data_IF_080001763401
#
_entry.id   IF_080001763401
#
_cell.length_a   1.000
_cell.length_b   1.000
_cell.length_c   1.000
_cell.angle_alpha   90.00
_cell.angle_beta   90.00
_cell.angle_gamma   90.00
#
_symmetry.space_group_name_H-M   'P 1'
#
loop_
_entity.id
_entity.type
_entity.pdbx_description
1 polymer ?
2 non-polymer ?
3 water ?
#
# COMPACT_ATOMS: atom_id res chain seq x y z
N UNK A 8 -13.22 -19.58 -1.54
CA UNK A 8 -13.48 -18.15 -1.49
C UNK A 8 -12.18 -17.34 -1.75
N UNK A 9 -12.37 -16.29 -2.53
CA UNK A 9 -11.29 -15.43 -3.00
C UNK A 9 -11.22 -14.07 -2.30
N UNK A 10 -12.07 -13.83 -1.30
CA UNK A 10 -12.20 -12.48 -0.74
C UNK A 10 -10.86 -11.94 -0.28
N UNK A 11 -10.12 -12.73 0.49
CA UNK A 11 -8.85 -12.26 1.01
C UNK A 11 -7.93 -11.84 -0.13
N UNK A 12 -8.00 -12.52 -1.27
CA UNK A 12 -7.07 -12.18 -2.34
C UNK A 12 -7.48 -10.90 -3.04
N UNK A 13 -8.75 -10.76 -3.40
CA UNK A 13 -9.18 -9.53 -4.06
C UNK A 13 -8.96 -8.34 -3.16
N UNK A 14 -9.11 -8.56 -1.85
CA UNK A 14 -8.76 -7.56 -0.86
C UNK A 14 -7.30 -7.14 -1.03
N UNK A 15 -6.40 -8.11 -1.12
CA UNK A 15 -4.98 -7.80 -1.27
C UNK A 15 -4.73 -7.00 -2.53
N UNK A 16 -5.31 -7.43 -3.64
CA UNK A 16 -5.02 -6.83 -4.94
C UNK A 16 -5.53 -5.40 -5.02
N UNK A 17 -6.68 -5.11 -4.41
CA UNK A 17 -7.15 -3.72 -4.43
C UNK A 17 -6.24 -2.81 -3.62
N UNK A 18 -5.77 -3.28 -2.47
CA UNK A 18 -4.82 -2.50 -1.69
C UNK A 18 -3.53 -2.26 -2.46
N UNK A 19 -3.02 -3.31 -3.12
CA UNK A 19 -1.80 -3.18 -3.90
C UNK A 19 -1.96 -2.13 -4.99
N UNK A 20 -3.09 -2.14 -5.70
CA UNK A 20 -3.37 -1.09 -6.67
C UNK A 20 -3.29 0.29 -6.02
N UNK A 21 -3.93 0.45 -4.87
CA UNK A 21 -3.84 1.72 -4.16
C UNK A 21 -2.40 2.08 -3.86
N UNK A 22 -1.60 1.10 -3.45
CA UNK A 22 -0.20 1.37 -3.17
C UNK A 22 0.50 1.93 -4.41
N UNK A 23 0.27 1.32 -5.56
CA UNK A 23 0.90 1.82 -6.77
C UNK A 23 0.36 3.19 -7.15
N UNK A 24 -0.95 3.41 -6.99
CA UNK A 24 -1.49 4.73 -7.28
C UNK A 24 -0.85 5.80 -6.43
N UNK A 25 -0.34 5.44 -5.27
CA UNK A 25 0.19 6.47 -4.40
C UNK A 25 1.63 6.82 -4.75
N UNK A 26 2.19 6.15 -5.76
CA UNK A 26 3.54 6.43 -6.24
C UNK A 26 3.50 6.75 -7.73
N UNK A 27 2.94 7.90 -8.11
CA UNK A 27 2.88 8.23 -9.53
C UNK A 27 4.25 8.62 -10.06
N UNK A 28 4.52 8.37 -11.34
CA UNK A 28 5.81 8.77 -11.91
C UNK A 28 5.96 10.27 -11.88
N UNK A 29 7.20 10.77 -11.81
CA UNK A 29 7.42 12.21 -11.80
C UNK A 29 7.32 12.81 -13.20
N UNK A 30 7.04 14.12 -13.22
CA UNK A 30 7.24 14.92 -14.42
C UNK A 30 8.72 15.28 -14.55
N UNK A 31 9.27 15.19 -15.70
CA UNK A 31 10.72 15.47 -15.84
C UNK A 31 11.02 16.96 -15.91
N UNK A 32 10.88 17.66 -14.79
CA UNK A 32 11.16 19.09 -14.77
C UNK A 32 12.11 19.41 -13.62
N UNK A 33 12.64 20.63 -13.67
CA UNK A 33 13.67 21.05 -12.74
C UNK A 33 15.05 20.80 -13.31
N UNK A 34 16.06 20.91 -12.44
CA UNK A 34 17.41 20.66 -12.93
C UNK A 34 17.55 19.18 -13.27
N UNK A 35 18.47 18.89 -14.20
CA UNK A 35 18.77 17.51 -14.54
C UNK A 35 19.11 16.71 -13.29
N UNK A 36 19.80 17.35 -12.35
CA UNK A 36 20.21 16.65 -11.14
C UNK A 36 19.01 16.37 -10.24
N UNK A 37 18.08 17.33 -10.14
CA UNK A 37 16.83 17.06 -9.44
C UNK A 37 16.00 16.01 -10.17
N UNK A 38 15.99 16.05 -11.50
CA UNK A 38 15.21 15.05 -12.24
C UNK A 38 15.70 13.65 -11.94
N UNK A 39 17.02 13.45 -11.96
CA UNK A 39 17.57 12.12 -11.70
C UNK A 39 17.42 11.74 -10.23
N UNK A 40 17.60 12.69 -9.30
CA UNK A 40 17.38 12.33 -7.91
C UNK A 40 15.95 11.88 -7.70
N UNK A 41 15.04 12.48 -8.44
CA UNK A 41 13.63 12.24 -8.24
C UNK A 41 13.14 10.95 -8.91
N UNK A 42 13.67 10.62 -10.08
CA UNK A 42 13.43 9.29 -10.64
C UNK A 42 14.01 8.22 -9.73
N UNK A 43 15.15 8.50 -9.09
CA UNK A 43 15.77 7.50 -8.22
C UNK A 43 14.89 7.21 -7.01
N UNK A 44 14.40 8.26 -6.34
CA UNK A 44 13.51 8.03 -5.21
C UNK A 44 12.26 7.30 -5.66
N UNK A 45 11.76 7.64 -6.84
CA UNK A 45 10.59 6.96 -7.35
C UNK A 45 10.85 5.48 -7.57
N UNK A 46 12.02 5.13 -8.12
CA UNK A 46 12.27 3.72 -8.36
C UNK A 46 12.39 2.97 -7.04
N UNK A 47 12.98 3.60 -6.03
CA UNK A 47 13.10 2.95 -4.73
C UNK A 47 11.74 2.75 -4.08
N UNK A 48 10.84 3.74 -4.19
CA UNK A 48 9.49 3.56 -3.68
C UNK A 48 8.73 2.52 -4.49
N UNK A 49 8.88 2.55 -5.81
CA UNK A 49 8.22 1.58 -6.67
C UNK A 49 8.73 0.17 -6.41
N UNK A 50 10.03 0.03 -6.17
CA UNK A 50 10.57 -1.28 -5.83
C UNK A 50 10.06 -1.76 -4.49
N UNK A 51 9.98 -0.84 -3.52
CA UNK A 51 9.39 -1.15 -2.23
C UNK A 51 7.98 -1.71 -2.40
N UNK A 52 7.14 -1.00 -3.15
CA UNK A 52 5.77 -1.45 -3.37
C UNK A 52 5.76 -2.79 -4.10
N UNK A 53 6.68 -2.98 -5.04
CA UNK A 53 6.71 -4.24 -5.78
C UNK A 53 6.99 -5.41 -4.84
N UNK A 54 8.06 -5.32 -4.06
CA UNK A 54 8.41 -6.41 -3.16
C UNK A 54 7.33 -6.63 -2.10
N UNK A 55 6.75 -5.55 -1.57
CA UNK A 55 5.64 -5.68 -0.62
C UNK A 55 4.49 -6.46 -1.25
N UNK A 56 4.10 -6.10 -2.47
CA UNK A 56 2.98 -6.77 -3.14
C UNK A 56 3.25 -8.25 -3.34
N UNK A 57 4.47 -8.59 -3.74
CA UNK A 57 4.81 -9.98 -3.96
C UNK A 57 4.67 -10.80 -2.68
N UNK A 58 5.29 -10.35 -1.59
CA UNK A 58 5.14 -11.07 -0.33
C UNK A 58 3.69 -11.20 0.07
N UNK A 59 2.90 -10.16 -0.18
CA UNK A 59 1.47 -10.21 0.11
C UNK A 59 0.80 -11.29 -0.71
N UNK A 60 1.10 -11.34 -2.00
CA UNK A 60 0.43 -12.31 -2.85
C UNK A 60 0.96 -13.72 -2.60
N UNK A 61 2.25 -13.85 -2.35
CA UNK A 61 2.80 -15.15 -2.02
C UNK A 61 2.16 -15.70 -0.75
N UNK A 62 1.73 -14.80 0.14
CA UNK A 62 1.02 -15.21 1.35
C UNK A 62 -0.26 -15.97 1.03
N UNK A 63 -0.91 -15.63 -0.07
CA UNK A 63 -2.10 -16.32 -0.53
C UNK A 63 -1.80 -17.60 -1.26
N UNK A 64 -0.54 -18.02 -1.21
CA UNK A 64 0.01 -19.22 -1.82
C UNK A 64 0.04 -19.06 -3.32
N UNK A 65 -0.44 -17.93 -3.84
CA UNK A 65 -0.42 -17.62 -5.25
C UNK A 65 -1.38 -16.49 -5.54
N UNK B 11 13.76 -14.52 9.82
CA UNK B 11 13.51 -13.12 9.52
C UNK B 11 12.04 -12.74 9.65
N UNK B 12 11.65 -12.52 10.89
CA UNK B 12 10.40 -11.85 11.17
C UNK B 12 10.42 -10.41 10.69
N UNK B 13 11.60 -9.77 10.71
CA UNK B 13 11.73 -8.35 10.40
C UNK B 13 11.11 -7.98 9.06
N UNK B 14 11.21 -8.86 8.06
CA UNK B 14 10.53 -8.57 6.81
C UNK B 14 9.04 -8.41 7.03
N UNK B 15 8.43 -9.30 7.80
CA UNK B 15 7.00 -9.19 8.06
C UNK B 15 6.67 -7.87 8.75
N UNK B 16 7.41 -7.51 9.79
CA UNK B 16 7.02 -6.36 10.61
C UNK B 16 7.20 -5.06 9.84
N UNK B 17 8.26 -4.95 9.05
CA UNK B 17 8.46 -3.74 8.27
C UNK B 17 7.39 -3.62 7.20
N UNK B 18 6.99 -4.74 6.62
CA UNK B 18 5.89 -4.72 5.66
C UNK B 18 4.62 -4.24 6.31
N UNK B 19 4.30 -4.79 7.47
CA UNK B 19 3.09 -4.38 8.17
C UNK B 19 3.18 -2.92 8.55
N UNK B 20 4.32 -2.52 9.10
CA UNK B 20 4.50 -1.11 9.40
C UNK B 20 4.22 -0.26 8.17
N UNK B 21 4.84 -0.62 7.05
CA UNK B 21 4.64 0.15 5.82
C UNK B 21 3.17 0.24 5.44
N UNK B 22 2.43 -0.86 5.60
CA UNK B 22 1.01 -0.86 5.28
C UNK B 22 0.25 0.17 6.11
N UNK B 23 0.50 0.19 7.42
CA UNK B 23 -0.23 1.12 8.28
C UNK B 23 0.13 2.56 7.96
N UNK B 24 1.40 2.82 7.63
CA UNK B 24 1.86 4.14 7.21
C UNK B 24 1.18 4.61 5.93
N UNK B 25 0.73 3.69 5.09
CA UNK B 25 0.23 4.03 3.77
C UNK B 25 -1.24 4.44 3.74
N UNK B 26 -1.95 4.48 4.87
CA UNK B 26 -3.35 4.89 4.87
C UNK B 26 -3.54 6.10 5.79
N UNK B 27 -3.07 7.26 5.36
CA UNK B 27 -3.22 8.48 6.16
C UNK B 27 -4.68 8.89 6.23
N UNK B 28 -5.04 9.74 7.19
CA UNK B 28 -6.45 10.12 7.34
C UNK B 28 -7.01 10.67 6.04
N UNK B 29 -8.31 10.52 5.82
CA UNK B 29 -8.90 10.99 4.57
C UNK B 29 -9.03 12.51 4.55
N UNK B 30 -9.21 13.03 3.35
CA UNK B 30 -9.39 14.46 3.13
C UNK B 30 -10.69 14.96 3.75
N UNK B 31 -10.63 15.88 4.73
CA UNK B 31 -11.85 16.45 5.33
C UNK B 31 -12.67 17.33 4.39
N UNK B 32 -12.16 17.68 3.22
CA UNK B 32 -12.69 18.74 2.38
C UNK B 32 -13.30 18.18 1.10
N UNK B 33 -14.14 19.01 0.47
CA UNK B 33 -14.97 18.67 -0.68
C UNK B 33 -16.44 18.56 -0.33
N UNK B 34 -17.20 18.02 -1.28
CA UNK B 34 -18.64 17.86 -1.14
C UNK B 34 -18.98 16.84 -0.06
N UNK B 35 -20.23 16.92 0.42
CA UNK B 35 -20.68 15.97 1.43
C UNK B 35 -20.32 14.55 1.03
N UNK B 36 -20.57 14.21 -0.23
CA UNK B 36 -20.35 12.84 -0.69
C UNK B 36 -18.89 12.52 -0.98
N UNK B 37 -18.12 13.49 -1.47
CA UNK B 37 -16.68 13.25 -1.58
C UNK B 37 -16.08 13.01 -0.20
N UNK B 38 -16.55 13.75 0.80
CA UNK B 38 -16.10 13.59 2.17
C UNK B 38 -16.48 12.21 2.70
N UNK B 39 -17.73 11.80 2.46
CA UNK B 39 -18.20 10.52 2.96
C UNK B 39 -17.58 9.36 2.19
N UNK B 40 -17.46 9.49 0.87
CA UNK B 40 -16.86 8.42 0.08
C UNK B 40 -15.40 8.19 0.45
N UNK B 41 -14.69 9.24 0.84
CA UNK B 41 -13.30 9.03 1.19
C UNK B 41 -13.16 8.41 2.57
N UNK B 42 -14.08 8.73 3.49
CA UNK B 42 -14.10 8.02 4.76
C UNK B 42 -14.39 6.54 4.55
N UNK B 43 -15.36 6.23 3.69
CA UNK B 43 -15.69 4.84 3.42
C UNK B 43 -14.51 4.10 2.82
N UNK B 44 -13.84 4.72 1.85
CA UNK B 44 -12.67 4.05 1.27
C UNK B 44 -11.53 3.93 2.27
N UNK B 45 -11.37 4.90 3.18
CA UNK B 45 -10.33 4.77 4.19
C UNK B 45 -10.59 3.57 5.08
N UNK B 46 -11.85 3.37 5.47
CA UNK B 46 -12.22 2.27 6.37
C UNK B 46 -12.04 0.91 5.71
N UNK B 47 -12.31 0.79 4.40
CA UNK B 47 -12.12 -0.49 3.74
C UNK B 47 -10.65 -0.78 3.46
N UNK B 48 -9.86 0.23 3.08
CA UNK B 48 -8.41 0.03 3.03
C UNK B 48 -7.87 -0.42 4.37
N UNK B 49 -8.35 0.20 5.46
CA UNK B 49 -7.89 -0.20 6.78
C UNK B 49 -8.27 -1.65 7.07
N UNK B 50 -9.46 -2.08 6.62
CA UNK B 50 -9.81 -3.49 6.76
C UNK B 50 -8.89 -4.38 5.93
N UNK B 51 -8.61 -3.99 4.69
CA UNK B 51 -7.61 -4.70 3.90
C UNK B 51 -6.29 -4.79 4.64
N UNK B 52 -5.80 -3.65 5.14
CA UNK B 52 -4.52 -3.62 5.84
C UNK B 52 -4.55 -4.55 7.04
N UNK B 53 -5.63 -4.53 7.81
CA UNK B 53 -5.75 -5.42 8.96
C UNK B 53 -5.69 -6.88 8.53
N UNK B 54 -6.58 -7.27 7.62
CA UNK B 54 -6.68 -8.66 7.22
C UNK B 54 -5.37 -9.17 6.62
N UNK B 55 -4.72 -8.34 5.81
CA UNK B 55 -3.43 -8.72 5.26
C UNK B 55 -2.43 -8.90 6.39
N UNK B 56 -2.38 -7.94 7.29
CA UNK B 56 -1.43 -8.05 8.38
C UNK B 56 -1.70 -9.30 9.21
N UNK B 57 -2.97 -9.60 9.48
CA UNK B 57 -3.31 -10.83 10.20
C UNK B 57 -2.75 -12.03 9.48
N UNK B 58 -2.95 -12.06 8.17
CA UNK B 58 -2.57 -13.20 7.35
C UNK B 58 -1.06 -13.39 7.33
N UNK B 59 -0.31 -12.29 7.21
CA UNK B 59 1.14 -12.38 7.17
C UNK B 59 1.69 -12.94 8.47
N UNK B 60 1.17 -12.46 9.60
CA UNK B 60 1.66 -12.95 10.88
C UNK B 60 1.23 -14.39 11.12
N UNK B 61 0.06 -14.77 10.62
CA UNK B 61 -0.39 -16.15 10.73
C UNK B 61 0.55 -17.13 10.04
N UNK B 62 1.28 -16.69 9.02
CA UNK B 62 2.24 -17.59 8.39
C UNK B 62 3.29 -18.05 9.39
N UNK B 63 3.58 -17.23 10.39
CA UNK B 63 4.48 -17.53 11.49
C UNK B 63 3.77 -18.34 12.55
N UNK B 64 2.55 -18.71 12.20
CA UNK B 64 1.49 -19.49 12.84
C UNK B 64 1.00 -18.81 14.11
N UNK B 65 0.66 -19.62 15.11
CA UNK B 65 -0.39 -19.23 16.04
C UNK B 65 -1.81 -19.68 15.69
X LIG C 1 17.71 6.99 -16.06
X LIG C 1 18.81 5.95 -16.08
X LIG C 1 18.09 8.07 -17.05
X LIG C 1 17.69 7.59 -14.67
X LIG C 1 16.38 6.34 -16.42
#
# INVERSE_FOLDING_TARGET
MAGRSGDSDEDLLKAVRLIKFLYQSNPPPNPEGTRQARRNRRRRWRERQRQIHSISERILSTYLGRSAEP
MAGRSGDSDEDLLKAVRLIKFLYQSNPPPNPEGTRQARRNRRRRWRERQRQIHSISERILSTYLGRSAEP
PO4 P O1 O2 O3 O4
#
